data_IF_996001899279
#
_entry.id   IF_996001899279
#
_cell.length_a   1.000
_cell.length_b   1.000
_cell.length_c   1.000
_cell.angle_alpha   90.00
_cell.angle_beta   90.00
_cell.angle_gamma   90.00
#
_symmetry.space_group_name_H-M   'P 1'
#
loop_
_entity.id
_entity.type
_entity.pdbx_description
1 polymer ?
#
# COMPACT_ATOMS: atom_id res chain seq x y z
N UNK A 1 -0.42 -9.57 7.09
CA UNK A 1 -0.38 -10.63 6.55
C UNK A 1 1.16 -10.86 6.32
N UNK A 2 1.36 -12.24 6.18
CA UNK A 2 3.27 -12.80 5.45
C UNK A 2 3.04 -12.84 4.34
N UNK A 3 3.87 -12.00 3.20
CA UNK A 3 4.22 -11.98 1.76
C UNK A 3 5.52 -13.38 2.03
N UNK A 4 5.74 -13.67 0.82
CA UNK A 4 6.86 -13.84 -0.25
C UNK A 4 8.35 -13.76 0.68
N UNK A 5 8.98 -14.79 1.10
CA UNK A 5 10.16 -14.81 2.08
C UNK A 5 11.11 -15.87 1.39
N UNK A 6 12.59 -15.38 1.56
CA UNK A 6 13.95 -15.96 0.74
C UNK A 6 13.43 -17.52 0.02
N UNK A 7 12.87 -18.55 1.21
CA UNK A 7 12.32 -19.73 0.87
C UNK A 7 11.30 -19.49 -0.06
N UNK A 8 10.61 -18.89 -0.71
CA UNK A 8 9.80 -18.57 -1.55
C UNK A 8 10.66 -18.80 -3.21
N UNK A 9 12.36 -18.60 -2.69
CA UNK A 9 12.68 -18.48 -4.24
C UNK A 9 12.53 -19.52 -5.56
N UNK A 10 12.57 -20.65 -5.13
CA UNK A 10 11.84 -21.49 -6.08
C UNK A 10 10.78 -21.34 -6.65
N UNK A 11 9.69 -21.06 -5.86
CA UNK A 11 8.36 -20.77 -6.73
C UNK A 11 8.28 -19.90 -7.68
N UNK A 12 9.31 -18.36 -7.23
CA UNK A 12 9.43 -17.30 -8.29
C UNK A 12 10.46 -17.98 -9.48
N UNK A 13 11.31 -18.45 -9.56
CA UNK A 13 12.06 -19.66 -10.53
C UNK A 13 11.00 -20.14 -11.18
N UNK A 14 10.05 -20.85 -10.95
CA UNK A 14 9.27 -21.57 -11.41
C UNK A 14 8.30 -20.77 -12.15
N UNK A 15 7.91 -19.90 -11.33
CA UNK A 15 6.85 -18.84 -12.09
C UNK A 15 7.54 -17.63 -13.45
N UNK A 16 8.85 -17.53 -13.19
CA UNK A 16 9.22 -16.33 -14.45
C UNK A 16 9.91 -17.66 -15.29
N UNK A 17 9.68 -18.76 -15.22
CA UNK A 17 9.97 -20.00 -16.62
C UNK A 17 8.27 -20.02 -17.34
N UNK A 18 7.52 -19.86 -16.37
CA UNK A 18 6.19 -20.46 -16.74
C UNK A 18 5.58 -19.32 -17.08
N UNK A 19 5.76 -18.18 -17.13
CA UNK A 19 5.18 -16.71 -17.34
C UNK A 19 6.06 -15.77 -18.45
N UNK A 20 5.41 -15.29 -19.82
CA UNK A 20 6.07 -14.08 -20.20
C UNK A 20 5.54 -12.72 -19.75
N UNK A 21 5.01 -12.72 -18.69
CA UNK A 21 4.81 -11.15 -17.49
C UNK A 21 5.94 -11.03 -17.20
N UNK A 22 5.63 -9.44 -16.95
CA UNK A 22 6.74 -9.34 -16.24
C UNK A 22 6.72 -9.62 -14.91
N UNK A 23 7.77 -9.40 -14.06
CA UNK A 23 7.47 -9.86 -12.52
C UNK A 23 8.07 -8.76 -11.76
N UNK A 24 7.27 -8.35 -10.46
CA UNK A 24 7.71 -7.16 -9.65
C UNK A 24 7.91 -7.21 -8.34
N UNK A 25 9.71 -7.13 -7.93
CA UNK A 25 9.32 -7.76 -6.33
C UNK A 25 9.49 -5.83 -5.95
N UNK A 26 8.59 -6.25 -4.28
CA UNK A 26 8.15 -5.34 -3.91
C UNK A 26 8.00 -5.17 -2.45
N UNK A 27 8.82 -3.82 -1.28
CA UNK A 27 8.57 -4.57 -0.52
C UNK A 27 7.66 -3.03 0.46
N UNK A 28 7.09 -3.19 1.99
CA UNK A 28 5.97 -2.46 2.24
C UNK A 28 4.86 -2.21 1.22
N UNK A 29 3.69 -3.28 2.01
CA UNK A 29 2.47 -3.35 0.81
C UNK A 29 1.11 -3.21 1.70
N UNK A 30 0.28 -3.33 0.76
CA UNK A 30 -1.09 -3.39 1.36
C UNK A 30 -1.77 -3.94 0.32
N UNK A 31 -2.95 -5.01 0.33
CA UNK A 31 -3.49 -5.09 -0.28
C UNK A 31 -5.12 -4.57 -0.14
N UNK A 32 -5.74 -3.81 -1.09
CA UNK A 32 -6.86 -3.16 -0.57
C UNK A 32 -8.11 -4.31 -1.06
N UNK A 33 -8.76 -4.47 0.06
CA UNK A 33 -10.39 -5.06 -0.85
C UNK A 33 -11.48 -3.94 -1.01
N UNK A 34 -12.42 -4.11 -2.12
CA UNK A 34 -13.09 -3.25 -2.77
C UNK A 34 -14.16 -3.16 -1.98
N UNK A 35 -14.88 -2.35 -0.97
CA UNK A 35 -15.88 -2.24 -0.31
C UNK A 35 -17.07 -2.82 -0.79
N UNK A 36 -17.22 -2.78 -2.07
CA UNK A 36 -18.56 -3.03 -3.31
C UNK A 36 -18.18 -4.48 -3.58
N UNK A 37 -16.83 -4.95 -3.59
CA UNK A 37 -16.71 -5.71 -4.75
C UNK A 37 -16.87 -6.11 -6.28
N UNK A 38 -16.78 -4.74 -6.52
CA UNK A 38 -17.28 -4.46 -8.31
C UNK A 38 -15.82 -4.22 -8.83
N UNK A 39 -15.05 -5.01 -9.16
CA UNK A 39 -13.85 -4.51 -10.02
C UNK A 39 -13.97 -3.61 -11.28
N UNK A 40 -14.82 -3.75 -11.76
CA UNK A 40 -15.63 -2.91 -13.17
C UNK A 40 -15.38 -1.56 -12.96
N UNK A 41 -15.69 -0.60 -12.09
CA UNK A 41 -15.76 0.50 -11.14
C UNK A 41 -14.57 1.49 -11.04
N UNK A 42 -13.21 0.29 -11.17
CA UNK A 42 -11.80 0.52 -11.02
C UNK A 42 -11.60 1.15 -12.24
N UNK A 43 -10.44 1.99 -12.30
CA UNK A 43 -9.72 2.37 -13.40
C UNK A 43 -8.38 1.28 -13.40
N UNK A 44 -8.78 1.13 -15.02
CA UNK A 44 -7.76 0.06 -15.45
C UNK A 44 -6.83 0.71 -16.70
N UNK A 45 -5.66 -0.04 -17.02
CA UNK A 45 -4.94 0.94 -18.15
C UNK A 45 -5.63 0.86 -19.50
N UNK A 46 -6.64 -0.17 -20.12
CA UNK A 46 -7.65 0.19 -20.77
C UNK A 46 -8.45 0.92 -21.10
N UNK A 47 -8.71 2.06 -19.71
CA UNK A 47 -9.26 2.97 -19.94
C UNK A 47 -8.90 4.28 -20.10
N UNK A 48 -7.55 4.45 -20.18
CA UNK A 48 -6.63 5.62 -20.47
C UNK A 48 -6.16 5.82 -21.87
N UNK A 49 -6.48 5.21 -23.07
CA UNK A 49 -6.23 5.69 -24.44
C UNK A 49 -7.60 6.19 -25.15
N UNK A 50 -8.56 6.44 -24.35
CA UNK A 50 -9.44 7.40 -25.05
C UNK A 50 -9.52 8.32 -25.66
N UNK A 51 -8.44 9.11 -26.26
CA UNK A 51 -8.59 10.29 -26.89
C UNK A 51 -7.88 9.99 -28.49
N UNK A 52 -7.32 9.37 -29.02
CA UNK A 52 -7.42 9.56 -30.37
C UNK A 52 -7.42 8.54 -31.87
N UNK A 53 -8.55 8.97 -32.34
CA UNK A 53 -8.40 8.31 -33.69
C UNK A 53 -9.49 7.35 -34.21
N UNK A 54 -10.44 7.36 -34.72
CA UNK A 54 -10.83 5.81 -35.80
C UNK A 54 -10.02 5.47 -36.79
N UNK A 55 -10.35 4.43 -37.15
CA UNK A 55 -10.19 3.50 -38.24
C UNK A 55 -10.60 2.22 -38.11
N UNK A 56 -11.42 1.53 -38.40
CA UNK A 56 -11.90 0.42 -39.02
C UNK A 56 -11.17 -0.76 -39.30
N UNK A 57 -11.99 -2.34 -38.80
CA UNK A 57 -12.10 -3.45 -39.43
C UNK A 57 -10.72 -4.23 -38.93
N UNK A 58 -11.29 -4.71 -38.69
CA UNK A 58 -10.72 -6.43 -37.98
C UNK A 58 -11.76 -6.86 -37.06
N UNK A 59 -12.30 -8.64 -37.71
CA UNK A 59 -12.94 -9.18 -36.67
C UNK A 59 -11.90 -9.78 -35.58
N UNK A 60 -11.65 -8.92 -34.15
CA UNK A 60 -10.50 -10.00 -33.23
C UNK A 60 -11.57 -10.34 -32.60
N UNK A 61 -11.71 -11.81 -32.48
CA UNK A 61 -12.45 -12.58 -31.73
C UNK A 61 -11.95 -11.65 -30.17
N UNK A 62 -12.83 -10.82 -29.29
CA UNK A 62 -12.46 -10.49 -28.18
C UNK A 62 -11.96 -11.39 -26.99
N UNK A 63 -10.74 -11.72 -26.55
CA UNK A 63 -10.66 -12.88 -25.61
C UNK A 63 -11.65 -12.95 -24.63
N UNK A 64 -11.73 -13.95 -24.13
CA UNK A 64 -13.48 -13.73 -22.98
C UNK A 64 -12.74 -12.97 -21.73
N UNK A 65 -13.39 -12.32 -21.00
CA UNK A 65 -12.93 -11.39 -19.72
C UNK A 65 -12.30 -12.18 -19.03
N UNK A 66 -11.11 -11.54 -18.73
CA UNK A 66 -10.58 -12.28 -17.31
C UNK A 66 -10.97 -12.17 -16.53
N UNK A 67 -11.38 -12.77 -15.30
CA UNK A 67 -12.13 -12.87 -14.05
C UNK A 67 -10.98 -11.81 -13.16
N UNK A 68 -11.45 -10.42 -13.19
CA UNK A 68 -10.91 -9.59 -12.23
C UNK A 68 -11.52 -9.89 -10.83
N UNK A 69 -10.23 -9.35 -9.83
CA UNK A 69 -10.77 -10.01 -8.37
C UNK A 69 -10.84 -8.31 -8.12
N UNK A 70 -11.50 -8.03 -6.79
CA UNK A 70 -12.09 -6.75 -6.28
C UNK A 70 -11.35 -6.53 -5.62
N UNK A 71 -9.89 -6.48 -5.70
CA UNK A 71 -8.93 -6.00 -4.75
C UNK A 71 -7.23 -5.46 -5.54
N UNK A 72 -6.93 -4.65 -5.29
CA UNK A 72 -5.55 -4.29 -5.81
C UNK A 72 -4.70 -3.97 -4.73
N UNK A 73 -3.27 -3.52 -5.29
CA UNK A 73 -2.26 -3.18 -4.44
C UNK A 73 -1.79 -2.36 -4.22
N UNK A 74 -1.24 -1.54 -3.87
CA UNK A 74 -0.53 -0.62 -3.18
C UNK A 74 1.15 -0.89 -2.10
N UNK A 75 1.87 -1.03 -2.96
CA UNK A 75 3.13 -1.20 -2.95
C UNK A 75 4.03 0.57 -2.75
N UNK A 76 4.72 0.56 -1.56
CA UNK A 76 5.58 1.77 -1.25
C UNK A 76 7.34 1.24 -1.64
N UNK A 77 7.41 0.31 -1.62
CA UNK A 77 8.98 0.17 -2.37
C UNK A 77 9.53 -0.79 -3.20
N UNK A 78 9.31 -0.57 -4.92
CA UNK A 78 9.94 -1.52 -5.84
C UNK A 78 10.94 -1.81 -5.50
N UNK A 79 11.59 -2.89 -5.39
CA UNK A 79 13.02 -3.25 -5.02
C UNK A 79 13.28 -3.88 -6.84
N UNK A 80 12.36 -4.29 -7.42
CA UNK A 80 13.02 -4.93 -9.07
C UNK A 80 11.84 -4.92 -9.72
N UNK A 81 11.93 -3.95 -11.04
CA UNK A 81 11.12 -4.65 -12.14
C UNK A 81 11.38 -4.96 -13.33
N UNK A 82 11.17 -6.02 -13.98
CA UNK A 82 11.73 -7.02 -14.47
C UNK A 82 12.04 -6.20 -16.05
N UNK A 83 10.79 -6.15 -16.52
CA UNK A 83 11.12 -5.10 -18.02
C UNK A 83 11.65 -3.77 -17.44
N UNK A 84 11.14 -3.21 -16.15
CA UNK A 84 11.94 -1.69 -15.88
C UNK A 84 11.05 -0.61 -15.92
N UNK A 85 9.47 -1.21 -15.95
CA UNK A 85 8.42 0.07 -16.12
C UNK A 85 8.66 0.71 -14.66
N UNK A 86 8.99 -0.08 -13.53
CA UNK A 86 8.79 0.59 -12.17
C UNK A 86 10.61 0.70 -11.97
N UNK A 87 10.84 2.29 -11.08
CA UNK A 87 12.24 2.15 -10.70
C UNK A 87 12.33 1.83 -9.34
N UNK A 88 13.44 1.77 -9.09
CA UNK A 88 13.82 1.14 -7.36
C UNK A 88 13.42 2.33 -6.69
N UNK A 89 12.25 1.54 -5.75
CA UNK A 89 12.34 2.93 -4.67
C UNK A 89 10.68 3.72 -4.97
N UNK A 90 10.47 3.19 -6.06
CA UNK A 90 8.88 3.74 -6.50
C UNK A 90 7.79 3.06 -6.08
N UNK A 91 6.84 3.93 -5.77
CA UNK A 91 5.69 4.11 -4.94
C UNK A 91 4.45 3.73 -6.62
N UNK A 92 3.57 2.86 -5.80
CA UNK A 92 2.60 1.71 -7.18
C UNK A 92 1.67 1.27 -6.94
N UNK A 93 0.79 2.01 -7.53
CA UNK A 93 -0.59 1.41 -7.36
C UNK A 93 -1.27 0.04 -8.39
N UNK A 94 -1.84 -0.62 -8.11
CA UNK A 94 -1.93 -1.77 -9.28
C UNK A 94 -3.41 -1.84 -9.62
N UNK A 95 -4.17 -2.10 -11.35
CA UNK A 95 -5.01 -2.53 -11.23
C UNK A 95 -5.43 -3.50 -10.84
N UNK A 96 -6.96 -4.01 -10.76
CA UNK A 96 -7.41 -5.47 -10.00
C UNK A 96 -6.94 -6.68 -10.64
N UNK A 97 -6.25 -7.40 -9.09
CA UNK A 97 -5.78 -8.76 -8.97
C UNK A 97 -6.58 -9.43 -10.51
N UNK A 98 -5.95 -10.62 -10.79
CA UNK A 98 -6.38 -11.73 -11.84
C UNK A 98 -5.98 -12.68 -10.65
N UNK A 99 -5.45 -12.81 -10.09
CA UNK A 99 -4.90 -14.23 -8.83
C UNK A 99 -4.40 -13.50 -7.59
N UNK A 100 -4.56 -13.68 -6.48
CA UNK A 100 -3.90 -13.86 -5.14
C UNK A 100 -3.88 -14.67 -4.52
N UNK A 101 -2.60 -15.09 -4.16
CA UNK A 101 -2.38 -16.71 -3.24
C UNK A 101 -2.50 -16.51 -1.75
N UNK A 102 -2.63 -15.08 -1.06
CA UNK A 102 -2.86 -14.80 -0.17
C UNK A 102 -1.15 -15.18 0.81
N UNK A 103 -0.16 -15.64 0.03
CA UNK A 103 1.22 -15.67 0.53
C UNK A 103 1.82 -14.74 0.26
N UNK A 104 2.13 -13.68 -0.79
CA UNK A 104 2.97 -12.85 -2.03
C UNK A 104 3.11 -13.10 -3.24
N UNK A 105 2.07 -13.73 -4.00
CA UNK A 105 2.01 -13.66 -4.99
C UNK A 105 0.57 -13.13 -5.81
N UNK A 106 0.97 -11.94 -6.15
CA UNK A 106 -0.24 -11.18 -6.62
C UNK A 106 -0.27 -10.73 -8.11
N UNK A 107 -1.19 -11.17 -8.57
CA UNK A 107 -1.33 -11.47 -10.24
C UNK A 107 -2.05 -10.48 -10.79
N UNK A 108 -1.59 -9.81 -11.65
CA UNK A 108 -2.47 -8.59 -12.44
C UNK A 108 -2.48 -8.96 -13.96
N UNK A 109 -3.22 -8.44 -14.76
CA UNK A 109 -3.37 -9.25 -16.22
C UNK A 109 -1.97 -8.62 -16.92
N UNK A 110 -1.38 -7.58 -16.43
CA UNK A 110 -0.01 -7.28 -17.29
C UNK A 110 1.35 -8.06 -16.24
N UNK A 111 1.01 -8.26 -14.86
CA UNK A 111 2.14 -7.95 -14.40
C UNK A 111 2.13 -8.87 -13.00
N UNK A 112 2.66 -9.77 -12.69
CA UNK A 112 3.12 -10.70 -11.17
C UNK A 112 3.85 -9.77 -10.38
N UNK A 113 2.80 -9.24 -8.99
CA UNK A 113 3.68 -8.86 -8.24
C UNK A 113 4.15 -9.80 -6.72
N UNK A 114 5.46 -9.61 -6.67
CA UNK A 114 6.04 -10.47 -5.39
C UNK A 114 6.34 -9.97 -3.88
N UNK A 115 5.17 -10.03 -3.23
CA UNK A 115 5.10 -9.00 -2.12
C UNK A 115 5.94 -9.68 -0.92
N UNK A 116 7.02 -8.59 -0.42
CA UNK A 116 8.06 -9.20 -0.11
C UNK A 116 8.08 -9.18 1.14
N UNK A 117 8.25 -9.80 2.22
CA UNK A 117 8.07 -9.52 3.69
C UNK A 117 6.63 -9.22 4.19
N UNK A 118 6.27 -8.14 5.86
CA UNK A 118 4.98 -8.29 6.09
C UNK A 118 4.14 -6.81 5.29
N UNK A 119 3.28 -7.11 4.76
CA UNK A 119 2.07 -6.31 4.48
C UNK A 119 0.84 -6.21 5.10
N UNK A 120 -0.24 -5.22 4.70
CA UNK A 120 -1.27 -5.31 5.03
C UNK A 120 -2.33 -5.62 4.27
N UNK A 121 -3.75 -5.88 4.77
CA UNK A 121 -4.95 -6.21 3.89
C UNK A 121 -6.46 -5.11 4.78
N UNK A 122 -6.88 -4.41 3.90
CA UNK A 122 -7.97 -3.61 4.30
C UNK A 122 -8.65 -3.33 3.21
N UNK A 123 -10.15 -3.37 4.03
CA UNK A 123 -11.33 -2.18 3.20
C UNK A 123 -10.59 -1.13 2.91
N UNK A 124 -11.12 -0.78 1.41
CA UNK A 124 -11.27 0.42 0.79
C UNK A 124 -12.13 1.17 0.10
N UNK A 125 -12.82 2.33 -0.22
CA UNK A 125 -13.62 2.56 -1.29
C UNK A 125 -13.44 2.70 -3.15
N UNK A 126 -14.25 2.76 -3.83
CA UNK A 126 -13.69 2.68 -5.03
C UNK A 126 -13.33 4.19 -5.05
N UNK A 127 -13.75 5.35 -4.51
CA UNK A 127 -13.32 6.96 -4.49
C UNK A 127 -11.70 6.84 -4.43
N UNK A 128 -11.44 6.18 -2.79
CA UNK A 128 -10.24 6.46 -2.41
C UNK A 128 -9.08 5.66 -3.74
N UNK A 129 -9.11 4.56 -3.89
CA UNK A 129 -8.55 3.99 -4.71
C UNK A 129 -8.26 4.61 -5.98
N UNK A 130 -9.32 4.91 -6.95
CA UNK A 130 -9.56 5.73 -7.85
C UNK A 130 -8.90 7.03 -7.84
N UNK A 131 -8.66 8.27 -6.27
CA UNK A 131 -8.27 8.74 -6.87
C UNK A 131 -6.13 8.53 -6.42
N UNK A 132 -5.85 7.68 -6.24
CA UNK A 132 -4.67 7.73 -7.11
C UNK A 132 -3.98 6.85 -8.21
N UNK A 133 -3.16 7.57 -8.88
CA UNK A 133 -2.87 7.03 -10.16
C UNK A 133 -2.84 5.61 -10.39
N UNK A 134 -2.83 4.97 -11.90
CA UNK A 134 -2.97 3.86 -11.42
C UNK A 134 -1.23 3.41 -12.28
N UNK A 135 -0.67 3.22 -12.11
CA UNK A 135 0.92 2.99 -12.33
C UNK A 135 1.59 3.18 -11.12
N UNK A 136 2.63 4.15 -11.60
CA UNK A 136 3.44 4.78 -10.77
C UNK A 136 2.72 6.13 -10.24
N UNK A 137 2.86 6.10 -8.95
CA UNK A 137 2.05 7.17 -7.66
C UNK A 137 3.52 7.79 -7.07
N UNK A 138 3.42 9.55 -7.73
CA UNK A 138 3.90 10.55 -7.40
C UNK A 138 4.02 10.57 -5.81
N UNK A 139 5.57 10.68 -5.20
CA UNK A 139 5.57 11.31 -3.97
C UNK A 139 4.82 12.19 -3.39
N UNK A 140 4.60 13.13 -4.26
CA UNK A 140 4.04 14.59 -3.87
C UNK A 140 2.50 14.24 -4.29
N UNK A 141 1.72 13.13 -5.09
CA UNK A 141 0.58 13.08 -5.50
C UNK A 141 -0.40 13.34 -4.33
N UNK A 142 -1.35 14.66 -4.37
CA UNK A 142 -2.10 14.77 -3.24
C UNK A 142 -3.47 13.82 -3.23
N UNK A 143 -3.60 13.68 -2.63
CA UNK A 143 -4.64 12.52 -1.83
C UNK A 143 -5.76 13.66 -1.55
N UNK A 144 -6.70 13.56 -2.16
CA UNK A 144 -7.88 14.47 -1.31
C UNK A 144 -7.85 14.53 -0.45
N UNK A 145 -7.11 15.77 0.00
CA UNK A 145 -7.52 16.44 1.11
C UNK A 145 -8.41 17.64 0.94
N UNK A 146 -9.64 16.62 2.10
CA UNK A 146 -11.11 17.59 2.39
C UNK A 146 -10.42 18.99 3.48
N UNK A 147 -10.51 19.88 2.91
CA UNK A 147 -10.60 21.38 3.41
C UNK A 147 -9.83 21.05 4.80
N UNK A 148 -8.05 21.44 5.39
CA UNK A 148 -7.44 21.01 6.32
C UNK A 148 -7.87 21.72 7.56
N UNK A 149 -8.45 21.59 8.66
CA UNK A 149 -8.03 22.28 10.08
C UNK A 149 -6.49 22.76 10.38
N UNK A 150 -6.33 24.12 10.14
CA UNK A 150 -4.96 23.64 10.41
C UNK A 150 -4.24 23.42 11.73
N UNK A 151 -3.85 21.75 12.10
CA UNK A 151 -3.56 21.27 13.58
C UNK A 151 -2.25 20.25 13.08
N UNK A 152 -1.89 19.78 14.58
CA UNK A 152 -1.28 18.61 14.75
C UNK A 152 -1.26 17.48 14.12
N UNK A 153 -0.85 16.08 14.44
CA UNK A 153 -0.91 14.88 14.13
C UNK A 153 -2.67 14.62 14.64
N UNK A 154 -3.20 15.20 15.92
CA UNK A 154 -4.14 14.70 16.55
C UNK A 154 -5.32 15.10 15.83
N UNK A 155 -5.30 15.88 14.39
CA UNK A 155 -5.80 16.93 13.96
C UNK A 155 -6.24 16.12 12.34
N UNK A 156 -4.99 15.00 12.21
CA UNK A 156 -4.74 14.26 11.61
C UNK A 156 -5.90 12.82 11.91
N UNK A 157 -6.13 12.75 13.10
CA UNK A 157 -7.28 11.32 12.94
C UNK A 157 -8.65 11.38 12.84
N UNK A 158 -9.00 12.98 12.74
CA UNK A 158 -10.28 12.57 11.94
C UNK A 158 -10.40 13.13 10.37
N UNK A 159 -8.78 12.72 9.93
CA UNK A 159 -8.66 12.56 8.46
C UNK A 159 -8.58 10.87 7.58
N UNK A 160 -9.82 10.57 7.25
CA UNK A 160 -9.95 8.83 6.96
C UNK A 160 -9.36 8.72 5.61
N UNK A 161 -8.72 10.02 5.00
CA UNK A 161 -7.89 9.53 4.04
C UNK A 161 -6.70 9.76 3.70
N UNK A 162 -5.99 9.31 5.13
CA UNK A 162 -4.67 8.88 5.07
C UNK A 162 -4.99 7.72 5.33
N UNK A 163 -4.19 6.55 4.87
CA UNK A 163 -4.06 5.13 4.99
C UNK A 163 -2.72 5.28 5.91
N UNK A 164 -3.16 5.30 7.06
CA UNK A 164 -2.63 4.73 8.64
C UNK A 164 -2.27 3.81 8.13
N UNK A 165 -1.15 2.98 7.96
CA UNK A 165 -0.92 2.06 8.31
C UNK A 165 -0.74 1.75 10.16
N UNK A 166 -1.49 0.99 11.00
CA UNK A 166 -1.74 0.63 11.81
C UNK A 166 -0.38 -0.23 11.90
N UNK A 167 0.43 -0.07 12.23
CA UNK A 167 1.37 -0.63 12.18
C UNK A 167 1.37 -0.71 13.61
N UNK A 168 0.84 -1.74 14.35
CA UNK A 168 0.35 -2.11 15.81
C UNK A 168 1.61 -2.63 16.16
N UNK A 169 2.17 -1.48 17.00
CA UNK A 169 4.00 -1.86 17.72
C UNK A 169 3.42 -2.32 18.75
N UNK A 170 4.63 -3.07 19.17
CA UNK A 170 4.77 -4.24 20.48
C UNK A 170 4.98 -2.72 21.78
N UNK A 171 4.30 -3.20 22.97
CA UNK A 171 4.89 -2.46 24.17
C UNK A 171 6.59 -2.18 23.83
N UNK A 172 7.37 -3.04 23.83
CA UNK A 172 9.00 -3.41 23.55
C UNK A 172 9.15 -2.60 22.76
N UNK A 173 8.92 -2.22 21.75
CA UNK A 173 9.13 -1.46 20.29
C UNK A 173 8.47 -0.23 20.56
N UNK A 174 7.65 0.00 21.40
CA UNK A 174 7.02 1.46 21.90
C UNK A 174 7.36 2.32 22.80
N UNK A 175 8.43 1.10 23.80
CA UNK A 175 9.40 1.86 24.69
C UNK A 175 10.61 2.07 23.94
N UNK A 176 11.52 1.41 23.01
CA UNK A 176 12.77 1.74 22.16
C UNK A 176 12.10 3.13 21.29
N UNK A 177 10.99 3.24 20.57
CA UNK A 177 10.45 4.51 19.94
C UNK A 177 10.41 5.79 20.60
N UNK A 178 9.80 5.78 22.00
CA UNK A 178 9.69 6.82 22.91
C UNK A 178 10.64 6.88 23.56
N UNK A 179 12.04 6.34 23.60
CA UNK A 179 13.18 6.59 23.87
C UNK A 179 14.27 7.32 23.36
N UNK A 180 14.17 6.65 21.88
CA UNK A 180 14.64 7.45 20.33
C UNK A 180 13.96 8.81 20.39
N UNK A 181 12.74 8.98 20.65
CA UNK A 181 12.31 10.52 20.59
C UNK A 181 12.49 11.10 21.22
N UNK A 182 12.78 11.09 22.49
CA UNK A 182 13.36 11.58 23.90
C UNK A 182 14.48 12.15 23.51
N UNK A 183 15.45 11.11 22.82
CA UNK A 183 17.27 11.25 22.50
C UNK A 183 17.17 12.63 21.46
N UNK A 184 16.03 12.33 20.39
CA UNK A 184 16.26 13.45 19.56
C UNK A 184 16.19 14.93 19.81
N UNK A 185 14.89 14.80 20.83
CA UNK A 185 14.07 15.96 21.23
C UNK A 185 15.16 16.75 22.18
N UNK A 186 15.97 16.34 22.84
CA UNK A 186 16.74 16.54 24.07
C UNK A 186 18.09 17.05 23.24
N UNK A 187 18.47 16.19 22.21
CA UNK A 187 19.80 16.80 21.25
C UNK A 187 19.29 18.28 20.74
N UNK A 188 18.27 18.44 20.88
CA UNK A 188 17.66 20.51 20.38
C UNK A 188 18.15 20.32 18.90
N UNK A 189 18.72 19.98 17.98
CA UNK A 189 19.30 19.47 16.26
C UNK A 189 17.95 19.80 15.61
N UNK A 190 16.87 20.02 16.12
CA UNK A 190 15.54 20.01 15.06
C UNK A 190 14.65 20.90 16.28
N UNK A 191 14.82 22.03 16.31
CA UNK A 191 14.06 22.96 16.97
C UNK A 191 12.64 22.80 15.92
N UNK A 192 12.49 22.95 14.58
CA UNK A 192 11.62 22.90 13.82
C UNK A 192 9.99 21.65 13.74
N UNK A 193 10.65 20.37 14.39
CA UNK A 193 10.01 19.27 15.10
C UNK A 193 9.78 19.36 16.01
N UNK A 194 9.48 19.96 17.02
CA UNK A 194 8.91 19.89 18.40
C UNK A 194 7.76 19.60 18.77
N UNK A 195 6.90 20.16 17.70
CA UNK A 195 5.28 19.98 17.97
C UNK A 195 5.04 18.24 17.51
N UNK A 196 6.24 17.86 16.30
CA UNK A 196 6.02 16.51 16.16
C UNK A 196 6.52 15.36 17.38
N UNK A 197 7.51 16.01 17.97
CA UNK A 197 8.07 14.94 19.07
C UNK A 197 7.04 14.85 19.96
N UNK A 198 6.32 16.25 20.61
CA UNK A 198 5.53 16.04 22.29
C UNK A 198 4.15 15.18 21.26
N UNK A 199 3.79 15.16 19.90
CA UNK A 199 2.43 14.58 19.58
C UNK A 199 3.17 13.49 19.59
N UNK A 200 3.99 12.52 19.12
CA UNK A 200 4.65 11.17 18.95
C UNK A 200 4.49 10.81 20.72
N UNK A 201 5.23 11.19 21.24
CA UNK A 201 5.30 11.07 22.85
C UNK A 201 4.09 10.71 23.30
N UNK A 202 3.03 12.11 22.96
CA UNK A 202 1.82 11.65 23.61
C UNK A 202 1.08 10.18 23.01
N UNK A 203 1.02 10.27 21.88
CA UNK A 203 0.49 8.82 21.20
C UNK A 203 1.23 7.77 21.61
N UNK A 204 2.56 7.40 21.53
CA UNK A 204 2.88 6.46 21.70
C UNK A 204 2.38 5.69 23.66
N UNK A 205 2.57 7.17 24.25
CA UNK A 205 2.07 7.51 25.91
C UNK A 205 0.62 6.78 26.12
N UNK A 206 0.06 7.05 25.02
CA UNK A 206 -1.65 7.15 25.19
C UNK A 206 -1.87 5.13 24.93
N UNK A 207 -1.07 4.91 23.57
CA UNK A 207 -1.20 3.57 23.23
C UNK A 207 -0.59 2.65 24.18
N UNK A 208 0.25 2.74 25.17
CA UNK A 208 0.94 2.10 26.43
C UNK A 208 -0.03 1.83 27.40
N UNK A 209 -0.89 3.40 27.83
CA UNK A 209 -1.71 3.52 28.59
C UNK A 209 -3.07 2.59 29.26
N UNK A 210 -3.13 2.07 27.30
CA UNK A 210 -4.64 1.40 26.93
C UNK A 210 -4.39 0.09 26.90
N UNK A 211 -2.95 -0.42 26.59
CA UNK A 211 -2.48 -1.79 26.32
C UNK A 211 -2.35 -2.63 28.11
N UNK A 212 -1.99 -1.44 29.21
CA UNK A 212 -2.05 -1.74 30.31
C UNK A 212 -2.92 -2.25 31.36
N UNK A 213 -4.14 -0.99 30.71
CA UNK A 213 -5.83 -1.49 31.08
C UNK A 213 -6.42 -2.90 30.81
N UNK A 214 -6.24 -3.54 29.30
CA UNK A 214 -7.06 -4.31 29.05
C UNK A 214 -6.08 -5.44 29.77
N UNK A 215 -4.61 -5.65 29.60
CA UNK A 215 -3.86 -6.95 30.69
C UNK A 215 -4.48 -6.81 32.05
N UNK A 216 -5.05 -5.73 32.43
CA UNK A 216 -5.42 -5.92 33.57
C UNK A 216 -6.50 -6.38 34.01
N UNK A 217 -7.53 -6.14 33.23
CA UNK A 217 -9.01 -6.25 33.47
C UNK A 217 -9.63 -7.71 33.02
N UNK A 218 -8.39 -9.01 33.08
CA UNK A 218 -8.93 -10.02 32.44
C UNK A 218 -7.86 -11.04 33.23
N UNK A 219 -8.40 -10.48 34.40
CA UNK A 219 -8.04 -11.37 36.19
C UNK A 219 -8.93 -11.68 36.95
#
# INVERSE_FOLDING_TARGET
MEGATYADAERLKILGSTTSKPHCALFSWIVLDLENGDATNLVTSDQTSDFHGQHADDQHRDPPPTLRLPMVLFGYHVALHSAGDYGKGSVIRTGPAVEYDGRGIFETEDTIFVLLGKGYRRPASVELINSLPLGLVPEDHPVLKRDRPSGGIASARDCTDVVYCDLQMSTEQGVELSSLVAELRSSGRYPGLESVFVDIEREVGHSKAVLDRTSAGRR
#
